data_IF_892477416276
#
_entry.id   IF_892477416276
#
_cell.length_a   1.000
_cell.length_b   1.000
_cell.length_c   1.000
_cell.angle_alpha   90.00
_cell.angle_beta   90.00
_cell.angle_gamma   90.00
#
_symmetry.space_group_name_H-M   'P 1'
#
loop_
_entity.id
_entity.type
_entity.pdbx_description
1 polymer ?
#
# COMPACT_ATOMS: atom_id res chain seq x y z
N UNK A 1 -8.26 17.40 18.56
CA UNK A 1 -9.25 16.96 17.71
C UNK A 1 -10.53 16.82 17.59
N UNK A 2 -11.08 17.85 16.86
CA UNK A 2 -12.25 18.17 16.74
C UNK A 2 -13.43 17.41 17.07
N UNK A 3 -14.65 17.41 17.20
CA UNK A 3 -15.54 16.21 17.90
C UNK A 3 -15.67 15.61 16.81
N UNK A 4 -15.68 16.19 15.14
CA UNK A 4 -16.17 15.40 13.97
C UNK A 4 -15.30 14.84 13.62
N UNK A 5 -13.82 15.10 13.69
CA UNK A 5 -12.76 14.39 13.20
C UNK A 5 -12.72 13.16 13.90
N UNK A 6 -12.89 13.05 15.65
CA UNK A 6 -13.21 11.56 16.29
C UNK A 6 -13.91 11.04 15.68
N UNK A 7 -15.36 11.46 15.66
CA UNK A 7 -16.82 10.84 14.91
C UNK A 7 -16.28 9.42 13.50
N UNK A 8 -15.40 10.78 12.48
CA UNK A 8 -14.80 9.96 11.17
C UNK A 8 -13.86 9.02 11.43
N UNK A 9 -13.16 9.01 12.42
CA UNK A 9 -11.53 8.13 12.66
C UNK A 9 -13.02 7.04 13.55
N UNK A 10 -13.85 7.04 14.06
CA UNK A 10 -14.31 5.88 14.69
C UNK A 10 -15.31 5.15 13.84
N UNK A 11 -15.43 5.51 12.77
CA UNK A 11 -16.33 4.68 11.68
C UNK A 11 -15.25 4.56 10.35
N UNK A 12 -14.36 4.82 10.69
CA UNK A 12 -13.12 4.28 9.54
C UNK A 12 -12.80 2.99 10.30
N UNK A 13 -12.47 3.15 11.52
CA UNK A 13 -12.16 1.23 12.58
C UNK A 13 -13.19 0.39 12.66
N UNK A 14 -14.67 1.27 12.83
CA UNK A 14 -15.94 -0.06 12.62
C UNK A 14 -15.79 -0.36 11.12
N UNK A 15 -15.68 0.63 10.31
CA UNK A 15 -15.61 -0.04 9.23
C UNK A 15 -14.25 -0.79 8.49
N UNK A 16 -13.29 -0.47 8.93
CA UNK A 16 -12.22 -1.64 8.83
C UNK A 16 -12.35 -2.88 9.10
N UNK A 17 -13.21 -2.81 10.41
CA UNK A 17 -13.21 -4.12 11.20
C UNK A 17 -14.37 -5.14 10.65
N UNK A 18 -15.35 -4.53 10.43
CA UNK A 18 -16.31 -5.11 9.27
C UNK A 18 -15.93 -5.89 7.94
N UNK A 19 -14.95 -4.67 7.39
CA UNK A 19 -14.31 -5.07 5.85
C UNK A 19 -13.59 -6.05 6.15
N UNK A 20 -12.97 -6.17 7.13
CA UNK A 20 -11.69 -7.54 7.28
C UNK A 20 -12.11 -8.88 7.81
N UNK A 21 -13.29 -8.70 8.48
CA UNK A 21 -14.46 -9.84 9.12
C UNK A 21 -15.18 -10.34 8.00
N UNK A 22 -15.80 -10.10 7.18
CA UNK A 22 -17.12 -9.97 6.90
C UNK A 22 -16.85 -10.34 4.96
N UNK A 23 -15.51 -9.47 4.73
CA UNK A 23 -15.10 -9.35 3.33
C UNK A 23 -15.60 -7.54 2.78
N UNK A 24 -15.18 -7.43 2.31
CA UNK A 24 -15.89 -5.74 1.24
C UNK A 24 -17.06 -6.01 0.71
N UNK A 25 -17.42 -7.16 0.02
CA UNK A 25 -18.62 -7.50 -0.96
C UNK A 25 -19.75 -7.97 0.33
N UNK A 26 -19.84 -8.44 1.16
CA UNK A 26 -20.62 -8.64 2.10
C UNK A 26 -21.06 -8.18 3.44
N UNK A 27 -20.18 -6.92 3.48
CA UNK A 27 -20.39 -5.60 4.72
C UNK A 27 -20.86 -4.83 4.34
N UNK A 28 -22.08 -4.76 5.14
CA UNK A 28 -23.04 -3.32 5.13
C UNK A 28 -22.81 -2.18 5.88
N UNK A 29 -23.67 -1.36 5.76
CA UNK A 29 -23.35 -0.11 6.51
C UNK A 29 -24.26 -0.36 7.70
N UNK A 30 -25.27 -0.92 7.88
CA UNK A 30 -25.86 -1.53 9.18
C UNK A 30 -24.80 -2.53 9.84
N UNK A 31 -23.92 -3.21 9.40
CA UNK A 31 -23.24 -3.75 10.41
C UNK A 31 -21.86 -3.01 11.09
N UNK A 32 -21.81 -1.85 10.37
CA UNK A 32 -20.35 -0.85 10.44
C UNK A 32 -21.08 0.06 11.98
N UNK A 33 -22.75 0.09 11.63
CA UNK A 33 -23.51 1.22 12.62
C UNK A 33 -23.65 0.04 14.01
N UNK A 34 -23.68 -1.05 13.39
CA UNK A 34 -23.86 -1.86 14.88
C UNK A 34 -22.62 -2.04 15.95
N UNK A 35 -21.74 -1.81 15.35
CA UNK A 35 -20.02 -1.71 16.60
C UNK A 35 -20.11 -0.06 16.83
N UNK A 36 -20.97 1.21 16.71
CA UNK A 36 -20.91 2.15 16.85
C UNK A 36 -22.48 2.80 17.47
N UNK A 37 -22.01 3.73 18.20
CA UNK A 37 -23.49 4.60 18.68
C UNK A 37 -23.91 5.83 18.20
N UNK A 38 -24.08 5.64 17.16
CA UNK A 38 -24.17 6.50 16.02
C UNK A 38 -25.09 6.36 15.06
N UNK A 39 -26.07 7.30 14.40
CA UNK A 39 -27.12 7.34 13.29
C UNK A 39 -26.62 6.99 11.90
N UNK A 40 -27.37 6.23 11.31
CA UNK A 40 -27.01 6.42 9.94
C UNK A 40 -27.21 7.65 9.28
N UNK A 41 -27.90 8.79 9.60
CA UNK A 41 -27.37 10.44 9.47
C UNK A 41 -25.80 10.85 9.73
N UNK A 42 -25.34 10.53 10.80
CA UNK A 42 -24.19 10.84 11.29
C UNK A 42 -22.61 10.14 10.26
N UNK A 43 -23.51 8.63 9.47
CA UNK A 43 -22.38 8.20 9.18
C UNK A 43 -22.12 9.00 7.42
N UNK A 44 -23.29 9.31 6.71
CA UNK A 44 -23.31 9.76 5.86
C UNK A 44 -23.21 11.14 5.61
N UNK A 45 -23.24 11.96 6.95
CA UNK A 45 -22.72 13.48 6.63
C UNK A 45 -21.18 13.35 6.50
N UNK A 46 -20.23 12.25 7.21
CA UNK A 46 -18.68 11.95 6.79
C UNK A 46 -18.78 11.33 5.77
N UNK A 47 -19.46 10.38 5.24
CA UNK A 47 -18.87 9.87 4.14
C UNK A 47 -19.96 9.24 3.07
N UNK A 48 -20.02 9.70 1.98
CA UNK A 48 -21.48 9.52 0.71
C UNK A 48 -21.36 8.33 0.86
N UNK A 49 -20.56 7.27 0.64
CA UNK A 49 -20.96 5.37 0.46
C UNK A 49 -20.04 4.41 1.05
N UNK A 50 -19.82 3.31 1.05
CA UNK A 50 -18.64 2.18 1.66
C UNK A 50 -17.71 2.26 1.00
N UNK A 51 -18.17 2.86 0.01
CA UNK A 51 -16.37 2.75 -1.04
C UNK A 51 -16.17 4.41 -0.72
N UNK A 52 -16.45 5.85 -0.37
CA UNK A 52 -15.74 6.55 -0.20
C UNK A 52 -15.23 6.12 1.23
N UNK A 53 -15.95 5.44 2.05
CA UNK A 53 -15.20 5.17 3.83
C UNK A 53 -13.93 4.04 3.09
N UNK A 54 -13.82 3.06 2.39
CA UNK A 54 -13.01 2.71 2.04
C UNK A 54 -11.55 3.08 0.88
N UNK A 55 -11.95 4.30 0.22
CA UNK A 55 -11.10 4.86 -0.27
C UNK A 55 -10.11 5.81 0.49
N UNK A 56 -11.15 6.14 1.87
CA UNK A 56 -10.31 6.99 3.26
C UNK A 56 -9.58 6.29 4.36
N UNK A 57 -9.86 5.09 3.92
CA UNK A 57 -8.89 3.62 4.37
C UNK A 57 -7.89 3.48 3.60
N UNK A 58 -8.14 3.78 2.30
CA UNK A 58 -6.70 3.91 1.50
C UNK A 58 -5.84 5.05 2.12
N UNK A 59 -6.65 6.14 2.02
CA UNK A 59 -5.58 7.34 2.15
C UNK A 59 -4.95 7.29 3.48
N UNK A 60 -5.89 6.85 4.73
CA UNK A 60 -5.25 6.31 5.82
C UNK A 60 -4.51 5.60 6.24
N UNK A 61 -4.17 4.47 5.75
CA UNK A 61 -2.69 3.47 5.12
C UNK A 61 -1.34 4.11 4.27
N UNK A 62 -1.90 5.11 3.58
CA UNK A 62 -0.84 5.95 3.15
C UNK A 62 0.08 6.77 3.82
N UNK A 63 -1.03 7.26 4.76
CA UNK A 63 -0.44 8.47 5.66
C UNK A 63 0.21 7.72 6.64
N UNK A 64 -0.58 6.75 7.58
CA UNK A 64 0.23 6.35 8.44
C UNK A 64 1.51 5.22 8.13
N UNK A 65 2.15 4.67 6.92
CA UNK A 65 3.01 4.63 6.29
C UNK A 65 4.35 5.44 6.07
N UNK A 66 3.54 6.54 5.53
CA UNK A 66 4.56 8.18 5.81
C UNK A 66 5.05 8.43 7.07
N UNK A 67 3.96 8.33 8.13
CA UNK A 67 4.55 8.68 9.45
C UNK A 67 5.71 7.87 10.23
N UNK A 68 5.15 6.13 9.70
CA UNK A 68 6.46 5.41 10.16
C UNK A 68 7.75 5.41 9.32
N UNK A 69 7.56 6.10 8.28
CA UNK A 69 8.81 5.86 7.61
C UNK A 69 9.52 7.84 8.44
N UNK A 70 8.65 8.51 8.50
CA UNK A 70 9.33 9.69 9.24
C UNK A 70 9.80 9.72 10.76
N UNK A 71 9.19 8.49 11.41
CA UNK A 71 9.96 8.06 12.80
C UNK A 71 11.29 7.52 12.64
N UNK A 72 11.44 6.72 11.20
CA UNK A 72 12.91 6.20 11.49
C UNK A 72 14.31 7.30 11.36
N UNK A 73 15.15 6.42 11.65
CA UNK A 73 16.62 7.23 11.43
C UNK A 73 17.29 6.41 10.60
N UNK A 74 17.92 7.07 9.67
CA UNK A 74 18.33 6.65 8.85
C UNK A 74 19.74 7.36 8.44
N UNK A 75 20.88 6.13 8.41
CA UNK A 75 22.07 6.44 8.30
C UNK A 75 22.62 7.03 7.13
N UNK A 76 22.39 6.94 6.28
CA UNK A 76 22.81 7.54 4.70
C UNK A 76 21.72 8.19 3.98
N UNK A 77 21.33 8.93 2.54
CA UNK A 77 20.34 9.38 1.91
C UNK A 77 20.07 8.07 1.12
N UNK A 78 20.55 7.30 1.03
CA UNK A 78 20.22 5.99 0.36
C UNK A 78 19.62 4.95 0.99
N UNK A 79 20.11 5.01 2.76
CA UNK A 79 19.09 4.24 3.37
C UNK A 79 18.04 4.79 3.46
N UNK A 80 17.70 6.24 3.46
CA UNK A 80 16.41 7.00 3.39
C UNK A 80 15.55 6.89 2.32
N UNK A 81 16.14 6.20 1.20
CA UNK A 81 15.36 6.51 -0.30
C UNK A 81 14.78 5.04 -0.28
N UNK A 82 15.71 4.05 0.16
CA UNK A 82 16.00 2.44 0.74
C UNK A 82 14.29 2.25 1.43
N UNK A 83 14.20 3.06 2.51
CA UNK A 83 13.35 3.16 3.46
C UNK A 83 12.03 3.62 3.18
N UNK A 84 12.10 4.70 2.48
CA UNK A 84 11.03 5.70 1.33
C UNK A 84 9.99 4.79 0.58
N UNK A 85 10.88 3.70 0.11
CA UNK A 85 10.43 2.77 -1.11
C UNK A 85 10.00 1.67 -0.18
N UNK A 86 10.47 1.14 0.82
CA UNK A 86 9.94 -0.03 1.57
C UNK A 86 8.34 0.48 1.94
N UNK A 87 8.12 2.10 3.07
CA UNK A 87 7.21 2.47 3.35
C UNK A 87 5.89 2.31 2.70
N UNK A 88 6.38 2.79 1.11
CA UNK A 88 5.74 2.91 0.11
C UNK A 88 4.96 1.38 -0.67
N UNK A 89 5.06 0.36 -0.28
CA UNK A 89 4.62 -1.09 -0.52
C UNK A 89 3.69 -1.26 0.47
N UNK A 90 2.59 -1.88 0.75
CA UNK A 90 2.10 -2.75 1.27
C UNK A 90 2.56 -4.34 1.39
N UNK A 91 3.47 -4.52 0.87
CA UNK A 91 3.79 -5.85 0.85
C UNK A 91 5.01 -6.33 2.17
N UNK A 92 4.60 -5.33 3.17
CA UNK A 92 5.89 -5.56 4.23
C UNK A 92 4.72 -5.62 5.62
N UNK A 93 5.77 -6.20 6.11
CA UNK A 93 5.03 -6.54 7.86
C UNK A 93 4.32 -5.20 8.07
N UNK A 94 2.94 -5.56 8.70
CA UNK A 94 1.79 -4.67 8.71
C UNK A 94 0.83 -4.54 7.25
N UNK A 95 1.50 -4.72 6.42
CA UNK A 95 0.57 -4.74 5.58
C UNK A 95 -0.92 -5.89 5.07
N UNK A 96 -0.44 -7.08 5.36
CA UNK A 96 -1.36 -7.70 5.12
C UNK A 96 -2.63 -7.92 5.41
N UNK A 97 -2.97 -6.57 6.21
CA UNK A 97 -4.54 -6.62 6.39
C UNK A 97 -5.22 -5.95 5.51
N UNK A 98 -4.47 -4.52 5.12
CA UNK A 98 -4.93 -3.61 3.81
C UNK A 98 -4.95 -4.46 2.65
N UNK A 99 -3.83 -5.34 1.97
CA UNK A 99 -3.88 -6.51 0.96
C UNK A 99 -5.34 -7.45 1.13
N UNK A 100 -5.62 -7.90 2.49
CA UNK A 100 -7.13 -8.82 2.54
C UNK A 100 -8.00 -8.18 1.94
N UNK A 101 -8.13 -6.21 2.24
CA UNK A 101 -9.54 -6.02 2.15
C UNK A 101 -9.45 -5.70 0.12
N UNK A 102 -8.03 -5.64 0.05
CA UNK A 102 -8.21 -5.00 -1.85
C UNK A 102 -7.80 -6.11 -2.50
N UNK A 103 -7.54 -6.94 -2.28
CA UNK A 103 -7.05 -8.77 -2.40
C UNK A 103 -8.68 -9.25 -3.74
N UNK A 104 -9.64 -9.29 -2.68
CA UNK A 104 -11.11 -9.85 -3.37
C UNK A 104 -11.23 -8.94 -4.44
N UNK A 105 -10.91 -7.49 -4.85
CA UNK A 105 -11.40 -6.36 -5.25
C UNK A 105 -11.05 -6.16 -6.90
N UNK A 106 -9.46 -7.01 -6.79
CA UNK A 106 -8.61 -6.60 -7.76
C UNK A 106 -9.09 -6.32 -9.53
N UNK A 107 -10.17 -7.40 -9.16
CA UNK A 107 -10.89 -7.46 -10.59
C UNK A 107 -11.92 -6.54 -11.33
N UNK A 108 -12.44 -6.04 -9.89
CA UNK A 108 -13.66 -5.18 -9.96
C UNK A 108 -13.56 -3.49 -10.28
N UNK A 109 -14.15 -2.56 -10.64
CA UNK A 109 -14.23 -1.46 -10.78
C UNK A 109 -13.81 -0.37 -9.28
N UNK A 110 -14.49 -1.30 -7.84
CA UNK A 110 -14.36 -0.53 -7.03
C UNK A 110 -12.95 -1.16 -6.59
N UNK A 111 -12.02 -2.16 -6.84
CA UNK A 111 -10.76 -2.29 -6.72
C UNK A 111 -9.75 -1.20 -7.75
N UNK A 112 -10.24 -0.98 -8.46
CA UNK A 112 -9.61 -0.37 -9.38
C UNK A 112 -9.33 1.35 -8.74
N UNK A 113 -10.86 1.63 -8.22
CA UNK A 113 -11.10 2.92 -7.56
C UNK A 113 -9.97 2.83 -6.47
N UNK A 114 -9.74 2.07 -5.94
CA UNK A 114 -9.04 1.67 -4.22
C UNK A 114 -8.09 1.70 -4.77
N UNK A 115 -7.72 1.08 -6.31
CA UNK A 115 -6.16 1.10 -6.21
C UNK A 115 -5.54 2.67 -6.44
N UNK A 116 -6.50 3.60 -7.40
CA UNK A 116 -6.09 4.80 -7.86
C UNK A 116 -5.80 5.68 -6.47
N UNK A 117 -6.68 5.44 -5.33
CA UNK A 117 -7.07 6.24 -4.02
C UNK A 117 -5.64 6.10 -3.38
N UNK A 118 -5.38 4.36 -3.43
CA UNK A 118 -3.90 4.23 -2.73
C UNK A 118 -2.60 4.72 -3.14
N UNK A 119 -2.55 4.50 -4.57
CA UNK A 119 -1.39 4.71 -5.29
C UNK A 119 -1.11 6.46 -5.42
N UNK A 120 -2.59 7.38 -5.58
CA UNK A 120 -2.38 8.80 -5.85
C UNK A 120 -1.93 9.17 -4.53
N UNK A 121 -2.68 8.69 -3.08
CA UNK A 121 -2.08 9.06 -1.67
C UNK A 121 -0.84 8.66 -1.27
N UNK A 122 -0.39 7.63 -1.62
CA UNK A 122 1.16 7.47 -1.54
C UNK A 122 2.12 8.34 -2.12
N UNK A 123 1.90 8.40 -4.00
CA UNK A 123 2.48 9.58 -4.27
C UNK A 123 2.20 10.89 -3.98
N UNK A 124 1.21 11.35 -3.54
CA UNK A 124 1.20 12.80 -3.10
C UNK A 124 2.54 13.25 -1.00
N UNK A 125 2.59 11.74 -1.12
CA UNK A 125 3.45 11.79 0.18
C UNK A 125 4.60 11.45 0.24
N UNK A 126 5.04 10.82 -0.68
CA UNK A 126 6.59 10.02 -0.60
C UNK A 126 6.98 10.50 -1.66
N UNK A 127 6.75 10.97 -3.16
CA UNK A 127 7.15 11.61 -4.36
C UNK A 127 7.99 12.90 -3.80
N UNK A 128 7.53 13.55 -3.26
CA UNK A 128 8.27 14.81 -2.64
C UNK A 128 9.43 14.53 -1.83
N UNK A 129 9.66 13.89 -1.49
CA UNK A 129 10.51 13.31 -0.55
C UNK A 129 11.55 12.40 -1.22
N UNK A 130 10.78 11.40 -2.26
CA UNK A 130 11.87 11.06 -3.10
C UNK A 130 12.40 11.82 -4.18
N UNK A 131 12.53 12.81 -4.37
CA UNK A 131 12.88 13.97 -4.95
C UNK A 131 14.06 14.75 -4.45
N UNK A 132 13.23 15.26 -3.03
CA UNK A 132 14.38 15.73 -2.03
C UNK A 132 15.66 14.47 -1.64
N UNK A 133 16.24 13.10 -1.71
CA UNK A 133 16.75 12.26 -1.69
C UNK A 133 17.48 12.12 -2.70
N UNK A 134 16.62 12.19 -4.07
CA UNK A 134 17.65 11.92 -4.93
C UNK A 134 18.92 13.02 -5.54
N UNK A 135 18.15 14.07 -4.91
CA UNK A 135 19.19 15.76 -5.47
C UNK A 135 20.32 15.38 -4.41
N UNK A 136 19.93 14.90 -3.54
CA UNK A 136 20.85 14.78 -1.86
C UNK A 136 21.84 13.66 -3.27
N UNK A 137 21.53 12.42 -3.09
CA UNK A 137 22.34 11.43 -3.54
C UNK A 137 23.44 11.83 -4.94
N UNK A 138 22.78 12.62 -6.13
CA UNK A 138 23.17 13.15 -7.11
C UNK A 138 24.45 14.57 -6.59
N UNK A 139 23.90 14.96 -5.71
CA UNK A 139 24.87 15.97 -5.41
C UNK A 139 26.23 15.40 -4.43
N UNK A 140 26.03 14.41 -3.55
CA UNK A 140 27.30 13.39 -3.03
C UNK A 140 27.58 12.86 -4.45
N UNK A 141 27.27 12.82 -5.33
CA UNK A 141 28.16 11.79 -6.31
C UNK A 141 28.34 10.21 -6.08
N UNK A 142 26.73 10.08 -5.33
CA UNK A 142 26.57 8.77 -4.92
C UNK A 142 25.99 7.56 -5.96
N UNK A 143 25.14 8.79 -6.43
CA UNK A 143 24.18 8.34 -7.82
C UNK A 143 24.35 9.34 -8.98
N UNK A 144 24.10 9.09 -10.14
CA UNK A 144 24.50 9.69 -11.32
C UNK A 144 23.18 9.24 -12.23
N UNK A 145 22.74 10.51 -12.83
CA UNK A 145 21.25 10.43 -14.28
C UNK A 145 21.58 11.70 -15.05
N UNK A 146 20.99 11.88 -15.87
CA UNK A 146 20.77 12.87 -16.72
C UNK A 146 19.32 13.40 -16.72
N UNK A 147 18.41 12.83 -16.64
CA UNK A 147 16.67 12.78 -17.26
C UNK A 147 16.46 13.82 -16.02
N UNK A 148 15.93 14.98 -15.83
CA UNK A 148 15.23 15.66 -15.09
C UNK A 148 13.64 15.12 -14.83
N UNK A 149 13.04 14.32 -15.41
CA UNK A 149 12.06 13.74 -14.70
C UNK A 149 12.17 12.21 -14.16
N UNK A 150 13.33 11.91 -13.28
CA UNK A 150 13.81 10.82 -12.98
C UNK A 150 13.12 10.27 -11.90
N UNK A 151 12.68 11.17 -10.65
CA UNK A 151 11.81 10.85 -9.94
C UNK A 151 10.74 10.18 -10.12
N UNK A 152 10.02 11.04 -11.33
CA UNK A 152 8.88 10.62 -11.44
C UNK A 152 8.75 8.88 -12.30
N UNK A 153 10.07 8.73 -13.04
CA UNK A 153 9.89 7.66 -13.79
C UNK A 153 10.41 6.43 -12.61
N UNK A 154 10.63 6.84 -11.43
CA UNK A 154 11.31 5.93 -10.47
C UNK A 154 10.21 5.10 -9.81
N UNK A 155 9.13 6.36 -9.48
CA UNK A 155 7.87 6.33 -8.63
C UNK A 155 6.66 5.84 -9.58
N UNK A 156 6.63 5.54 -10.60
CA UNK A 156 6.04 4.86 -11.65
C UNK A 156 6.17 3.47 -12.26
N UNK A 157 7.42 3.06 -12.02
CA UNK A 157 8.39 1.60 -11.47
C UNK A 157 7.98 1.06 -10.33
N UNK A 158 7.94 1.99 -9.30
CA UNK A 158 7.40 1.71 -7.92
C UNK A 158 5.94 1.46 -7.51
N UNK A 159 5.11 2.07 -8.73
CA UNK A 159 3.51 1.83 -9.43
C UNK A 159 3.81 0.54 -9.47
N UNK A 160 4.10 0.08 -10.81
CA UNK A 160 4.23 -0.72 -11.43
C UNK A 160 4.41 -2.06 -10.80
N UNK A 161 5.54 -1.67 -9.51
CA UNK A 161 5.84 -3.39 -9.32
C UNK A 161 4.73 -3.96 -7.96
N UNK A 162 4.06 -2.94 -7.86
CA UNK A 162 3.11 -2.79 -6.62
C UNK A 162 1.77 -3.34 -7.24
N UNK A 163 1.48 -3.19 -8.59
CA UNK A 163 1.07 -4.15 -9.69
C UNK A 163 0.64 -5.56 -9.85
N UNK A 164 2.23 -5.67 -9.97
CA UNK A 164 3.06 -6.91 -10.33
C UNK A 164 2.56 -7.84 -9.24
N UNK A 165 3.07 -7.42 -7.81
CA UNK A 165 3.19 -8.29 -6.52
C UNK A 165 1.51 -8.64 -6.26
N UNK A 166 0.52 -7.58 -6.73
CA UNK A 166 -0.59 -7.67 -6.49
C UNK A 166 -1.41 -8.86 -7.66
N UNK A 167 -0.89 -9.08 -8.62
CA UNK A 167 -0.87 -10.02 -9.28
C UNK A 167 -0.83 -11.09 -9.01
N UNK A 168 0.56 -11.50 -8.65
CA UNK A 168 1.25 -12.53 -7.72
C UNK A 168 0.05 -13.06 -6.50
N UNK A 169 -0.01 -11.55 -5.57
CA UNK A 169 -0.96 -12.53 -4.65
C UNK A 169 -2.62 -13.37 -5.20
N UNK A 170 -2.75 -12.51 -6.05
CA UNK A 170 -4.45 -12.61 -6.90
C UNK A 170 -3.95 -14.29 -7.91
N UNK A 171 -2.92 -14.80 -8.03
CA UNK A 171 -2.12 -16.11 -8.38
C UNK A 171 -2.69 -17.10 -7.82
N UNK A 172 -1.85 -16.70 -6.34
CA UNK A 172 -1.45 -17.60 -5.17
C UNK A 172 -2.96 -18.02 -4.16
N UNK A 173 -3.50 -16.67 -4.44
CA UNK A 173 -4.79 -17.12 -3.88
C UNK A 173 -5.54 -18.02 -4.83
N UNK A 174 -5.71 -17.92 -5.77
CA UNK A 174 -6.31 -19.07 -6.88
C UNK A 174 -5.37 -20.76 -7.18
N UNK A 175 -4.97 -20.91 -6.37
CA UNK A 175 -3.76 -21.76 -6.15
C UNK A 175 -2.55 -22.01 -7.02
N UNK A 176 -2.02 -21.02 -7.16
CA UNK A 176 -0.93 -20.90 -8.55
C UNK A 176 0.00 -20.61 -7.64
N UNK A 177 1.35 -20.80 -8.01
CA UNK A 177 2.91 -20.26 -7.45
C UNK A 177 2.95 -19.04 -6.83
N UNK A 178 3.94 -18.82 -5.75
CA UNK A 178 4.25 -17.51 -5.30
C UNK A 178 5.58 -16.95 -6.30
N UNK A 179 6.40 -18.24 -7.45
CA UNK A 179 7.89 -17.94 -7.57
C UNK A 179 8.19 -16.58 -8.06
N UNK A 180 7.03 -15.95 -8.70
CA UNK A 180 7.17 -14.80 -9.64
C UNK A 180 7.43 -13.20 -8.40
N UNK A 181 7.13 -13.52 -7.20
CA UNK A 181 7.61 -12.46 -5.83
C UNK A 181 8.87 -12.19 -6.03
N UNK A 182 9.93 -13.31 -6.20
CA UNK A 182 11.35 -13.05 -6.00
C UNK A 182 11.76 -12.24 -7.04
N UNK A 183 11.08 -12.43 -8.10
CA UNK A 183 11.49 -12.14 -9.59
C UNK A 183 11.54 -11.06 -10.20
N UNK A 184 10.05 -10.48 -9.29
CA UNK A 184 9.65 -8.78 -10.05
C UNK A 184 10.35 -8.24 -8.84
N UNK A 185 11.14 -8.36 -7.29
CA UNK A 185 11.19 -7.38 -6.54
C UNK A 185 13.12 -7.83 -7.26
N UNK A 186 14.03 -8.28 -6.92
CA UNK A 186 14.84 -8.72 -7.81
C UNK A 186 14.98 -8.01 -9.69
N UNK A 187 13.75 -7.75 -10.07
CA UNK A 187 13.70 -7.69 -11.33
C UNK A 187 13.95 -5.66 -10.94
N UNK A 188 13.26 -4.83 -10.21
CA UNK A 188 12.72 -3.68 -9.86
C UNK A 188 14.09 -3.21 -9.12
N UNK A 189 14.85 -3.80 -8.23
CA UNK A 189 15.97 -3.56 -7.60
C UNK A 189 17.23 -3.42 -8.98
N UNK A 190 17.34 -4.54 -9.34
CA UNK A 190 17.82 -4.19 -10.69
C UNK A 190 17.95 -2.78 -11.33
N UNK A 191 16.65 -2.84 -12.27
CA UNK A 191 15.75 -1.73 -12.81
C UNK A 191 16.82 -0.06 -11.95
N UNK A 192 16.43 0.01 -10.67
CA UNK A 192 16.76 1.22 -9.91
C UNK A 192 18.18 1.26 -9.40
N UNK A 193 19.05 0.37 -9.04
CA UNK A 193 20.57 0.54 -9.24
C UNK A 193 20.90 1.03 -10.19
N UNK A 194 20.35 0.43 -11.73
CA UNK A 194 20.97 0.39 -13.26
C UNK A 194 20.65 2.13 -13.49
N UNK A 195 19.63 2.33 -13.50
CA UNK A 195 18.79 4.16 -13.68
C UNK A 195 19.69 5.10 -12.75
N UNK A 196 19.76 4.41 -11.92
CA UNK A 196 20.53 5.49 -10.74
C UNK A 196 22.33 5.39 -10.70
N UNK A 197 22.74 4.53 -11.47
CA UNK A 197 24.05 4.12 -11.37
C UNK A 197 24.77 3.53 -9.86
N UNK A 198 24.19 2.85 -9.46
CA UNK A 198 23.91 2.66 -8.15
C UNK A 198 25.00 0.92 -8.33
N UNK A 199 26.31 0.89 -6.93
CA UNK A 199 26.05 -0.13 -7.41
C UNK A 199 25.37 -1.74 -7.30
N UNK A 200 25.97 -2.41 -7.00
CA UNK A 200 24.83 -3.78 -7.38
C UNK A 200 24.59 -4.22 -5.95
N UNK A 201 23.43 -4.36 -5.09
CA UNK A 201 22.99 -4.60 -4.02
C UNK A 201 22.64 -3.34 -2.96
N UNK A 202 23.24 -2.15 -3.56
CA UNK A 202 22.50 -0.97 -2.57
C UNK A 202 21.20 -1.03 -2.53
N UNK A 203 20.01 -1.49 -3.67
CA UNK A 203 18.83 -1.08 -3.26
C UNK A 203 18.09 -2.06 -2.52
N UNK A 204 17.54 -1.91 -1.00
CA UNK A 204 16.68 -2.60 -0.29
C UNK A 204 15.33 -2.34 -0.42
N UNK A 205 14.79 -2.82 -1.24
CA UNK A 205 13.20 -2.32 -1.38
C UNK A 205 12.22 -3.13 -0.05
N UNK A 206 12.06 -3.96 -0.53
CA UNK A 206 11.29 -5.16 0.60
C UNK A 206 11.86 -6.38 0.11
N UNK A 207 11.99 -7.16 1.54
CA UNK A 207 12.99 -8.62 1.26
C UNK A 207 11.59 -9.57 0.88
N UNK A 208 11.80 -10.49 -0.30
CA UNK A 208 11.18 -11.58 -1.06
C UNK A 208 10.64 -12.35 0.15
N UNK A 209 11.43 -13.20 1.25
CA UNK A 209 10.76 -13.81 2.14
C UNK A 209 9.67 -13.12 2.99
N UNK A 210 9.82 -11.72 3.64
CA UNK A 210 8.60 -10.45 3.92
C UNK A 210 7.68 -10.66 2.98
N UNK A 211 7.69 -10.21 2.22
CA UNK A 211 6.66 -9.93 1.24
C UNK A 211 5.60 -11.25 0.52
N UNK A 212 6.66 -12.54 0.65
CA UNK A 212 6.32 -13.55 0.85
C UNK A 212 5.28 -13.81 1.53
N UNK A 213 5.42 -13.90 2.94
CA UNK A 213 5.02 -14.12 4.09
C UNK A 213 4.00 -13.25 4.29
N UNK A 214 3.43 -11.67 4.24
CA UNK A 214 2.54 -10.51 4.06
C UNK A 214 1.49 -11.43 3.00
N UNK A 215 1.96 -11.42 1.46
CA UNK A 215 0.84 -12.32 0.74
C UNK A 215 0.33 -13.33 1.33
N UNK A 216 0.63 -14.26 1.81
CA UNK A 216 0.38 -15.59 2.57
C UNK A 216 -0.45 -15.36 3.42
N UNK A 217 -0.44 -14.65 4.77
CA UNK A 217 -1.15 -14.08 5.72
C UNK A 217 -2.64 -13.47 5.03
N UNK A 218 -2.54 -12.21 4.11
CA UNK A 218 -3.29 -12.06 3.30
C UNK A 218 -4.79 -12.93 2.68
N UNK A 219 -3.83 -13.73 1.85
CA UNK A 219 -4.42 -14.80 1.00
C UNK A 219 -4.94 -15.67 1.87
N UNK A 220 -4.56 -16.19 3.18
CA UNK A 220 -4.72 -17.42 3.97
C UNK A 220 -6.31 -16.44 4.57
N UNK A 221 -6.35 -15.20 5.27
CA UNK A 221 -7.26 -14.44 5.55
C UNK A 221 -8.51 -14.62 4.74
N UNK A 222 -8.00 -14.23 3.37
CA UNK A 222 -8.96 -13.74 2.13
C UNK A 222 -10.32 -15.29 1.84
N UNK A 223 -9.29 -16.50 1.91
CA UNK A 223 -10.06 -17.31 2.02
C UNK A 223 -10.49 -17.87 2.92
N UNK A 224 -10.07 -17.72 4.08
CA UNK A 224 -11.56 -17.97 5.37
C UNK A 224 -12.58 -17.21 5.40
N UNK A 225 -12.89 -16.08 4.63
CA UNK A 225 -14.42 -15.48 4.15
C UNK A 225 -15.12 -16.12 4.05
N UNK A 226 -16.47 -15.93 4.58
CA UNK A 226 -17.71 -16.66 4.52
C UNK A 226 -18.49 -15.70 3.26
N UNK A 227 -18.27 -17.13 2.35
CA UNK A 227 -19.10 -16.42 0.73
C UNK A 227 -17.75 -16.53 -0.13
N UNK A 228 -16.52 -16.42 -0.18
CA UNK A 228 -15.58 -16.45 -1.00
C UNK A 228 -14.95 -18.03 -1.26
N UNK A 229 -15.99 -19.13 -1.22
CA UNK A 229 -15.35 -20.59 -2.17
C UNK A 229 -14.50 -20.03 -3.57
N UNK A 230 -13.41 -20.26 -3.42
CA UNK A 230 -12.37 -20.42 -4.59
C UNK A 230 -13.12 -21.00 -5.65
#
# INVERSE_FOLDING_TARGET
>A
MLKGEMRKQQIMDAAEKVFFDKGYAAATIDDILALLDCSKGSLYHHFESKQDILENLCRRHAESAYAAWQHQVFESPLDALNGLLYYALPFRAGGERLLSLLLPLQDTAEGTAMRCALLSALEEKFLPEMRNHLVVLRSSGTAHWHQATLPELVWDAHSALYGRLMQCAQRLRKGGAAGDVVDHLEGARFLWERVLDLPFGSMLIVRADEALQTIHQAVKHVNHLPGEEA
#
